data_IF_917990160977
#
_entry.id   IF_917990160977
#
_cell.length_a   1.000
_cell.length_b   1.000
_cell.length_c   1.000
_cell.angle_alpha   90.00
_cell.angle_beta   90.00
_cell.angle_gamma   90.00
#
_symmetry.space_group_name_H-M   'P 1'
#
loop_
_entity.id
_entity.type
_entity.pdbx_description
1 polymer ?
#
# COMPACT_ATOMS: atom_id res chain seq x y z
N UNK A 1 -23.58 24.11 23.31
CA UNK A 1 -22.29 23.16 22.17
C UNK A 1 -22.95 21.93 22.17
N UNK A 2 -23.23 21.42 21.33
CA UNK A 2 -23.63 19.58 20.20
C UNK A 2 -22.23 19.35 19.92
N UNK A 3 -21.96 18.43 21.13
CA UNK A 3 -21.02 17.19 21.00
C UNK A 3 -21.00 16.63 19.68
N UNK A 4 -20.57 16.64 18.80
CA UNK A 4 -20.64 16.05 17.68
C UNK A 4 -20.39 14.49 18.44
N UNK A 5 -21.24 13.60 17.75
CA UNK A 5 -21.27 12.08 17.74
C UNK A 5 -20.11 11.51 17.26
N UNK A 6 -19.16 10.66 17.63
CA UNK A 6 -18.04 10.04 16.83
C UNK A 6 -18.70 8.96 15.94
N UNK A 7 -18.29 9.24 15.29
CA UNK A 7 -18.39 8.96 13.24
C UNK A 7 -18.38 6.89 14.15
N UNK A 8 -18.86 5.94 13.24
CA UNK A 8 -19.20 4.79 13.41
C UNK A 8 -18.18 4.17 12.05
N UNK A 9 -18.11 2.83 12.90
CA UNK A 9 -16.73 1.84 11.75
C UNK A 9 -16.94 1.99 10.32
N UNK A 10 -18.53 1.69 10.23
CA UNK A 10 -19.24 1.88 8.91
C UNK A 10 -19.07 3.37 8.43
N UNK A 11 -19.35 4.52 8.94
CA UNK A 11 -18.89 5.73 8.57
C UNK A 11 -17.47 5.59 7.94
N UNK A 12 -17.22 5.35 8.93
CA UNK A 12 -15.26 5.84 8.65
C UNK A 12 -14.80 4.81 7.32
N UNK A 13 -15.54 4.18 7.12
CA UNK A 13 -14.91 2.57 6.33
C UNK A 13 -15.48 3.40 5.19
N UNK A 14 -16.56 3.81 4.70
CA UNK A 14 -17.54 4.56 3.76
C UNK A 14 -16.73 5.48 3.27
N UNK A 15 -16.73 6.58 4.04
CA UNK A 15 -15.73 7.60 3.94
C UNK A 15 -14.35 7.41 3.19
N UNK A 16 -13.04 6.48 3.65
CA UNK A 16 -11.90 6.20 3.50
C UNK A 16 -12.42 5.42 2.05
N UNK A 17 -13.69 4.84 1.67
CA UNK A 17 -13.59 4.33 0.01
C UNK A 17 -14.32 5.62 -0.82
N UNK A 18 -14.95 6.08 -0.40
CA UNK A 18 -15.24 7.91 -1.16
C UNK A 18 -13.98 8.21 -1.66
N UNK A 19 -13.17 8.48 -0.72
CA UNK A 19 -11.64 8.84 -0.57
C UNK A 19 -10.56 8.21 -1.48
N UNK A 20 -10.67 6.89 -1.47
CA UNK A 20 -9.82 6.26 -2.44
C UNK A 20 -10.48 6.10 -3.76
N UNK A 21 -11.40 6.46 -3.72
CA UNK A 21 -12.22 6.54 -5.20
C UNK A 21 -12.42 7.42 -5.98
N UNK A 22 -12.14 8.94 -5.40
CA UNK A 22 -11.83 10.11 -5.31
C UNK A 22 -10.11 9.92 -6.11
N UNK A 23 -9.45 9.44 -5.27
CA UNK A 23 -8.30 9.63 -5.89
C UNK A 23 -7.87 8.78 -6.67
N UNK A 24 -8.58 7.83 -7.33
CA UNK A 24 -8.42 6.54 -8.49
C UNK A 24 -7.13 5.87 -7.88
N UNK A 25 -7.88 5.80 -6.91
CA UNK A 25 -7.15 4.01 -6.14
C UNK A 25 -7.86 2.99 -5.86
N UNK A 26 -7.55 2.11 -6.66
CA UNK A 26 -8.51 0.84 -6.09
C UNK A 26 -7.72 0.01 -5.17
N UNK A 27 -8.67 0.24 -4.03
CA UNK A 27 -7.74 -0.36 -2.85
C UNK A 27 -8.77 -1.82 -2.78
N UNK A 28 -7.95 -2.75 -2.19
CA UNK A 28 -8.48 -4.10 -2.35
C UNK A 28 -9.29 -4.09 -1.10
N UNK A 29 -10.11 -4.75 -0.55
CA UNK A 29 -11.01 -5.04 0.41
C UNK A 29 -10.49 -5.48 1.63
N UNK A 30 -9.06 -6.25 1.39
CA UNK A 30 -8.30 -6.96 2.02
C UNK A 30 -7.15 -5.65 2.97
N UNK A 31 -6.77 -5.47 1.84
CA UNK A 31 -5.92 -3.80 2.36
C UNK A 31 -6.52 -2.93 3.20
N UNK A 32 -8.28 -2.21 2.62
CA UNK A 32 -8.72 -1.25 3.49
C UNK A 32 -9.13 -2.03 4.70
N UNK A 33 -9.42 -2.82 5.08
CA UNK A 33 -9.34 -3.38 6.28
C UNK A 33 -8.52 -3.66 7.36
N UNK A 34 -7.33 -3.68 6.73
CA UNK A 34 -6.02 -3.49 7.44
C UNK A 34 -5.71 -2.20 7.70
N UNK A 35 -6.07 -1.27 6.97
CA UNK A 35 -5.65 0.40 7.19
C UNK A 35 -6.59 0.20 8.39
N UNK A 36 -8.05 0.29 8.28
CA UNK A 36 -9.38 0.65 9.35
C UNK A 36 -8.52 -0.04 10.73
N UNK A 37 -8.09 -1.04 11.15
CA UNK A 37 -7.47 -2.18 11.70
C UNK A 37 -6.22 -1.41 12.61
N UNK A 38 -5.07 -0.90 11.43
CA UNK A 38 -4.13 0.17 12.00
C UNK A 38 -4.21 1.34 12.80
N UNK A 39 -5.77 2.33 12.16
CA UNK A 39 -5.84 3.54 12.76
C UNK A 39 -6.85 3.12 14.03
N UNK A 40 -7.19 2.36 14.64
CA UNK A 40 -7.66 1.92 15.56
C UNK A 40 -6.59 1.16 16.16
N UNK A 41 -6.12 0.79 16.29
CA UNK A 41 -4.76 0.99 17.07
C UNK A 41 -3.62 1.71 17.17
N UNK A 42 -3.84 3.22 16.57
CA UNK A 42 -3.61 4.29 16.91
C UNK A 42 -1.86 4.29 16.25
N UNK A 43 -1.85 3.68 15.00
CA UNK A 43 -0.58 3.61 14.46
C UNK A 43 -0.84 5.26 13.58
N UNK A 44 0.69 5.71 13.78
CA UNK A 44 0.32 6.66 12.97
C UNK A 44 -0.23 6.83 11.17
N UNK A 45 -0.59 7.85 10.74
CA UNK A 45 -1.29 7.10 9.61
C UNK A 45 -0.44 7.42 8.71
N UNK A 46 0.60 8.44 8.79
CA UNK A 46 2.37 8.36 7.58
C UNK A 46 3.14 7.60 7.67
N UNK A 47 3.09 6.73 8.72
CA UNK A 47 3.97 5.84 8.51
C UNK A 47 2.97 4.49 7.97
N UNK A 48 2.12 4.39 8.48
CA UNK A 48 0.87 2.96 7.24
C UNK A 48 1.25 3.44 5.88
N UNK A 49 0.96 4.81 5.48
CA UNK A 49 1.31 5.08 4.37
C UNK A 49 2.49 4.95 3.44
N UNK A 50 3.76 5.21 4.66
CA UNK A 50 5.30 4.86 4.34
C UNK A 50 5.18 3.64 3.80
N UNK A 51 5.13 2.55 4.70
CA UNK A 51 4.83 1.53 4.93
C UNK A 51 4.12 0.84 3.56
N UNK A 52 3.10 0.90 3.22
CA UNK A 52 1.93 0.47 2.42
C UNK A 52 3.23 1.11 0.84
N UNK A 53 3.42 2.20 1.07
CA UNK A 53 4.28 2.88 -0.48
C UNK A 53 5.57 1.80 -0.49
N UNK A 54 6.21 1.72 0.06
CA UNK A 54 7.88 0.53 0.14
C UNK A 54 7.10 -0.83 -0.21
N UNK A 55 6.20 -1.11 0.76
CA UNK A 55 5.78 -2.73 0.11
C UNK A 55 5.54 -2.66 -1.48
N UNK A 56 4.20 -1.94 -1.82
CA UNK A 56 3.61 -1.53 -2.99
C UNK A 56 4.71 -1.73 -4.39
N UNK A 57 6.16 -0.68 -3.44
CA UNK A 57 7.56 -0.63 -4.69
C UNK A 57 8.20 -1.53 -5.05
N UNK A 58 7.96 -2.72 -3.78
CA UNK A 58 9.05 -3.66 -3.80
C UNK A 58 7.94 -5.00 -4.62
N UNK A 59 7.05 -5.03 -4.01
CA UNK A 59 5.89 -5.95 -5.11
C UNK A 59 6.34 -5.67 -6.61
N UNK A 60 6.29 -4.21 -7.25
CA UNK A 60 6.04 -3.91 -8.52
C UNK A 60 7.19 -4.16 -8.71
N UNK A 61 8.71 -3.96 -8.15
CA UNK A 61 10.61 -4.23 -8.67
C UNK A 61 10.24 -6.17 -8.84
N UNK A 62 9.44 -6.86 -8.13
CA UNK A 62 9.33 -7.84 -7.92
C UNK A 62 9.05 -8.95 -9.21
N UNK A 63 7.83 -7.93 -9.39
CA UNK A 63 6.92 -8.17 -10.93
C UNK A 63 7.63 -7.99 -12.23
N UNK A 64 8.64 -7.10 -11.78
CA UNK A 64 9.42 -6.52 -13.19
C UNK A 64 10.26 -7.39 -13.63
N UNK A 65 10.79 -7.90 -12.01
CA UNK A 65 12.10 -8.84 -12.39
C UNK A 65 11.77 -10.17 -13.03
N UNK A 66 10.61 -10.67 -11.81
CA UNK A 66 10.25 -11.95 -12.38
C UNK A 66 9.03 -11.92 -13.94
N UNK A 67 9.21 -10.99 -14.44
CA UNK A 67 8.74 -11.09 -16.10
C UNK A 67 10.36 -10.48 -16.60
N UNK A 68 11.45 -10.54 -16.38
CA UNK A 68 12.40 -9.69 -17.25
C UNK A 68 14.02 -11.64 -17.14
N UNK A 69 13.31 -12.42 -17.20
CA UNK A 69 14.42 -13.43 -16.61
C UNK A 69 14.55 -15.01 -17.82
N UNK A 70 13.89 -14.13 -18.96
CA UNK A 70 14.02 -15.14 -20.21
C UNK A 70 15.32 -14.36 -21.17
N UNK A 71 16.49 -14.43 -20.47
CA UNK A 71 17.83 -14.18 -21.96
C UNK A 71 18.25 -13.19 -21.20
N UNK A 72 19.03 -13.65 -20.42
CA UNK A 72 20.24 -12.88 -20.58
C UNK A 72 21.39 -13.21 -19.75
N UNK A 73 22.01 -14.57 -20.34
CA UNK A 73 23.55 -15.24 -19.77
C UNK A 73 24.48 -13.88 -19.89
N UNK A 74 24.47 -13.31 -18.89
CA UNK A 74 25.99 -12.51 -18.88
C UNK A 74 26.91 -13.84 -18.68
N UNK A 75 27.41 -13.72 -20.24
CA UNK A 75 28.80 -14.13 -19.92
C UNK A 75 29.90 -13.55 -18.99
N UNK A 76 30.79 -14.53 -18.36
CA UNK A 76 31.45 -13.81 -17.58
C UNK A 76 32.71 -12.61 -18.27
N UNK A 77 32.84 -11.42 -17.58
CA UNK A 77 33.94 -10.74 -17.85
C UNK A 77 34.24 -10.13 -16.67
N UNK A 78 35.19 -10.83 -16.01
CA UNK A 78 35.81 -10.89 -14.64
C UNK A 78 36.68 -9.68 -15.02
N UNK A 79 36.76 -8.52 -14.17
CA UNK A 79 37.65 -7.10 -14.41
C UNK A 79 38.40 -7.21 -13.60
N UNK A 80 39.72 -8.10 -13.97
CA UNK A 80 41.05 -8.33 -13.41
C UNK A 80 41.90 -7.73 -14.53
N UNK A 81 42.37 -6.64 -13.39
CA UNK A 81 43.59 -5.81 -14.23
C UNK A 81 43.16 -4.28 -14.81
#
# INVERSE_FOLDING_TARGET
MATARAPTRAEVSEALRELASLAGVDVRADVHEAVLELCRRRVVPTATAQVLRSLASKAQGRARSARGDDGCVKDGCRRDR
#
